data_IF_795130290181
#
_entry.id   IF_795130290181
#
_cell.length_a   1.000
_cell.length_b   1.000
_cell.length_c   1.000
_cell.angle_alpha   90.00
_cell.angle_beta   90.00
_cell.angle_gamma   90.00
#
_symmetry.space_group_name_H-M   'P 1'
#
loop_
_entity.id
_entity.type
_entity.pdbx_description
1 polymer ?
#
# COMPACT_ATOMS: atom_id res chain seq x y z
N UNK A 1 7.72 -3.27 14.48
CA UNK A 1 6.70 -2.68 14.00
C UNK A 1 6.61 -3.10 12.50
N UNK A 2 5.78 -3.87 11.72
CA UNK A 2 5.92 -4.13 10.64
C UNK A 2 4.60 -3.09 10.03
N UNK A 3 5.34 -2.47 8.62
CA UNK A 3 4.63 -1.44 8.11
C UNK A 3 3.17 -2.65 7.26
N UNK A 4 1.93 -2.72 7.90
CA UNK A 4 0.55 -3.67 7.06
C UNK A 4 0.35 -2.19 6.00
N UNK A 5 0.47 -2.32 4.88
CA UNK A 5 -0.14 -1.62 4.12
C UNK A 5 -0.78 -2.43 3.12
N UNK A 6 -2.10 -2.32 3.66
CA UNK A 6 -3.30 -3.07 3.08
C UNK A 6 -4.95 -3.55 3.77
N UNK A 7 -5.36 -2.48 3.63
CA UNK A 7 -7.09 -2.95 3.65
C UNK A 7 -7.16 -3.70 2.33
N UNK A 8 -6.95 -5.13 1.70
CA UNK A 8 -7.43 -5.18 0.66
C UNK A 8 -8.90 -5.47 0.96
N UNK A 9 -10.12 -4.75 0.90
CA UNK A 9 -11.36 -5.08 1.04
C UNK A 9 -11.99 -5.61 -0.16
N UNK A 10 -12.06 -6.46 -0.19
CA UNK A 10 -12.52 -7.36 -1.29
C UNK A 10 -14.20 -7.17 -1.08
N UNK A 11 -15.02 -6.00 -2.00
CA UNK A 11 -16.15 -6.37 -1.88
C UNK A 11 -17.01 -7.77 -2.94
N UNK A 12 -17.63 -7.96 -2.20
CA UNK A 12 -18.34 -9.23 -3.41
C UNK A 12 -19.70 -8.68 -3.06
N UNK A 13 -19.82 -8.23 -4.62
CA UNK A 13 -21.10 -7.92 -5.27
C UNK A 13 -21.78 -8.79 -6.30
N UNK A 14 -22.66 -9.76 -5.59
CA UNK A 14 -23.47 -11.20 -6.69
C UNK A 14 -24.18 -10.07 -8.00
N UNK A 15 -24.19 -10.44 -8.87
CA UNK A 15 -25.60 -10.38 -10.21
C UNK A 15 -25.38 -11.85 -10.82
N UNK A 16 -25.87 -12.47 -11.22
CA UNK A 16 -26.23 -13.64 -11.90
C UNK A 16 -25.63 -13.06 -13.69
N UNK A 17 -24.58 -13.78 -13.86
CA UNK A 17 -24.42 -13.76 -15.16
C UNK A 17 -22.90 -15.12 -15.45
N UNK A 18 -22.76 -15.30 -16.45
CA UNK A 18 -22.20 -16.42 -17.26
C UNK A 18 -21.26 -17.14 -16.56
N UNK A 19 -20.79 -18.24 -16.10
CA UNK A 19 -20.23 -19.36 -15.08
C UNK A 19 -18.75 -19.90 -16.30
N UNK A 20 -18.59 -19.17 -17.67
CA UNK A 20 -17.70 -19.87 -18.55
C UNK A 20 -16.47 -19.10 -18.12
N UNK A 21 -16.00 -18.22 -17.67
CA UNK A 21 -14.80 -16.92 -17.25
C UNK A 21 -13.50 -18.09 -16.24
N UNK A 22 -14.61 -17.85 -15.14
CA UNK A 22 -13.99 -18.35 -14.26
C UNK A 22 -13.37 -19.79 -13.83
N UNK A 23 -14.52 -21.06 -15.08
CA UNK A 23 -13.46 -22.05 -14.85
C UNK A 23 -12.52 -22.56 -15.80
N UNK A 24 -12.11 -21.50 -16.37
CA UNK A 24 -10.50 -21.33 -17.71
C UNK A 24 -9.78 -21.28 -16.63
N UNK A 25 -9.87 -20.97 -15.31
CA UNK A 25 -8.53 -20.84 -14.79
C UNK A 25 -8.43 -21.28 -13.09
N UNK A 26 -9.48 -21.87 -13.57
CA UNK A 26 -9.37 -23.31 -12.13
C UNK A 26 -9.06 -24.43 -12.28
N UNK A 27 -7.21 -25.64 -11.72
CA UNK A 27 -7.55 -26.62 -11.10
C UNK A 27 -8.39 -27.53 -10.68
N UNK A 28 -9.42 -28.03 -11.25
CA UNK A 28 -10.42 -29.15 -11.11
C UNK A 28 -10.44 -29.82 -9.47
N UNK A 29 -9.23 -30.03 -8.69
CA UNK A 29 -8.53 -30.63 -7.48
C UNK A 29 -8.94 -30.09 -6.25
N UNK A 30 -9.61 -28.96 -6.38
CA UNK A 30 -9.75 -28.40 -5.25
C UNK A 30 -11.12 -27.18 -4.48
N UNK A 31 -11.48 -26.50 -5.63
CA UNK A 31 -12.14 -25.12 -5.60
C UNK A 31 -13.19 -25.67 -4.66
N UNK A 32 -13.06 -24.99 -3.37
CA UNK A 32 -15.12 -24.84 -2.92
C UNK A 32 -15.79 -24.01 -3.53
N UNK A 33 -16.89 -25.27 -3.73
CA UNK A 33 -17.98 -24.83 -4.61
C UNK A 33 -18.18 -23.20 -4.49
N UNK A 34 -18.18 -22.86 -3.21
CA UNK A 34 -18.66 -21.13 -3.15
C UNK A 34 -17.94 -20.03 -3.91
N UNK A 35 -16.70 -20.55 -4.08
CA UNK A 35 -16.14 -19.99 -5.04
C UNK A 35 -16.45 -19.55 -6.60
N UNK A 36 -17.17 -20.52 -6.79
CA UNK A 36 -17.77 -20.25 -8.21
C UNK A 36 -19.16 -19.51 -8.35
N UNK A 37 -19.11 -19.00 -7.38
CA UNK A 37 -20.72 -17.95 -7.27
C UNK A 37 -19.64 -16.24 -7.36
N UNK A 38 -18.65 -16.05 -7.26
CA UNK A 38 -17.86 -15.07 -7.17
C UNK A 38 -17.88 -14.76 -8.32
N UNK A 39 -18.59 -13.29 -9.06
CA UNK A 39 -18.41 -12.70 -9.76
C UNK A 39 -17.68 -11.98 -10.75
N UNK A 40 -17.26 -10.53 -9.16
CA UNK A 40 -17.31 -9.70 -9.37
C UNK A 40 -15.76 -9.72 -8.17
N UNK A 41 -14.83 -8.95 -8.87
CA UNK A 41 -13.30 -9.11 -7.48
C UNK A 41 -12.97 -7.15 -7.93
N UNK A 42 -13.09 -7.08 -6.59
CA UNK A 42 -12.94 -5.50 -6.44
C UNK A 42 -11.21 -5.41 -5.37
N UNK A 43 -10.48 -4.93 -6.01
CA UNK A 43 -9.19 -4.67 -5.33
C UNK A 43 -8.87 -3.22 -5.49
N UNK A 44 -9.12 -2.91 -3.70
CA UNK A 44 -9.01 -1.44 -3.32
C UNK A 44 -7.83 -1.58 -2.39
N UNK A 45 -7.06 -0.22 -2.88
CA UNK A 45 -5.86 -0.72 -2.07
C UNK A 45 -6.03 0.93 -1.10
N UNK A 46 -5.97 1.08 -0.33
CA UNK A 46 -5.35 2.08 0.49
C UNK A 46 -4.30 2.29 1.14
N UNK A 47 -3.44 3.38 1.39
CA UNK A 47 -1.96 3.56 2.07
C UNK A 47 -1.99 5.33 2.48
N UNK A 48 -0.97 4.99 3.43
CA UNK A 48 0.10 4.61 3.94
C UNK A 48 0.17 4.58 5.79
N UNK A 49 -0.87 3.51 6.77
CA UNK A 49 -0.94 3.65 7.53
C UNK A 49 -0.78 2.13 8.01
N UNK A 50 0.04 1.79 9.17
CA UNK A 50 0.89 0.56 9.59
C UNK A 50 -0.68 -0.01 10.09
N UNK A 51 -0.49 -1.52 10.37
CA UNK A 51 -0.98 -2.01 10.90
C UNK A 51 -1.76 -2.28 12.38
N UNK A 52 -0.59 -1.52 13.15
CA UNK A 52 -0.43 -1.43 14.75
C UNK A 52 -1.36 0.30 14.88
N UNK A 53 -1.24 0.50 13.75
CA UNK A 53 -1.85 2.12 13.91
C UNK A 53 -3.40 2.46 13.68
N UNK A 54 -3.60 1.12 13.02
CA UNK A 54 -5.10 0.96 12.95
C UNK A 54 -5.66 0.35 14.02
N UNK A 55 -5.05 -0.90 13.93
CA UNK A 55 -5.88 -2.20 14.86
C UNK A 55 -4.87 -2.71 15.84
N UNK A 56 -3.70 -1.80 16.49
CA UNK A 56 -3.09 -2.23 17.23
C UNK A 56 -4.21 -2.72 18.44
N UNK A 57 -4.57 -1.79 18.85
CA UNK A 57 -5.56 -1.63 20.06
C UNK A 57 -7.08 -3.21 19.98
N UNK A 58 -7.17 -3.20 18.74
CA UNK A 58 -8.13 -3.96 18.76
C UNK A 58 -8.06 -5.35 18.90
N UNK A 59 -8.93 -6.01 20.01
CA UNK A 59 -9.11 -7.48 20.44
C UNK A 59 -8.80 -8.49 19.57
N UNK A 60 -8.41 -9.69 19.78
CA UNK A 60 -8.08 -10.65 18.58
C UNK A 60 -7.16 -10.63 17.61
N UNK A 61 -6.87 -9.93 17.73
CA UNK A 61 -5.95 -9.58 16.53
C UNK A 61 -4.40 -9.12 16.80
N UNK A 62 -2.92 -9.57 16.07
CA UNK A 62 -1.64 -9.77 16.21
C UNK A 62 -1.12 -8.03 16.96
N UNK A 63 -1.87 -7.19 17.35
CA UNK A 63 -1.49 -6.16 18.05
C UNK A 63 -0.92 -5.94 19.05
N UNK A 64 -0.91 -5.06 19.58
CA UNK A 64 -0.32 -4.17 20.97
C UNK A 64 0.03 -5.55 22.41
N UNK A 65 -1.11 -6.16 22.36
CA UNK A 65 -1.32 -7.54 23.17
C UNK A 65 -0.86 -8.77 22.53
N UNK A 66 -0.32 -8.69 21.27
CA UNK A 66 -0.04 -10.13 20.67
C UNK A 66 1.20 -10.76 22.19
N UNK A 67 1.08 -12.05 22.75
CA UNK A 67 1.64 -12.76 23.53
C UNK A 67 2.95 -13.39 23.30
N UNK A 68 3.24 -13.04 21.36
CA UNK A 68 4.18 -13.62 21.39
C UNK A 68 5.18 -12.56 20.40
N UNK A 69 5.09 -11.43 20.85
CA UNK A 69 5.68 -10.23 21.06
C UNK A 69 7.23 -10.11 20.36
N UNK A 70 7.91 -9.73 19.70
CA UNK A 70 9.07 -9.50 19.11
C UNK A 70 9.91 -8.71 20.15
N UNK A 71 10.98 -9.62 20.61
CA UNK A 71 11.89 -9.12 21.88
C UNK A 71 13.17 -8.84 21.13
N UNK A 72 13.25 -7.71 20.79
CA UNK A 72 14.88 -7.26 19.99
C UNK A 72 15.91 -7.31 21.39
N UNK A 73 17.27 -8.08 20.67
CA UNK A 73 18.15 -8.54 21.49
C UNK A 73 19.29 -7.21 21.71
N UNK A 74 19.00 -6.18 20.83
CA UNK A 74 19.81 -4.96 21.67
C UNK A 74 19.25 -4.43 22.82
N UNK A 75 18.25 -4.38 22.82
CA UNK A 75 17.48 -3.53 23.97
C UNK A 75 16.74 -4.70 25.08
N UNK A 76 16.97 -5.68 25.19
CA UNK A 76 16.30 -6.94 25.48
C UNK A 76 14.69 -6.62 26.20
N UNK A 77 14.07 -5.67 25.00
CA UNK A 77 12.48 -5.13 25.09
C UNK A 77 11.90 -5.64 24.43
N UNK A 78 10.48 -5.60 24.01
CA UNK A 78 9.67 -5.74 23.39
C UNK A 78 9.83 -4.65 22.55
N UNK A 79 9.42 -4.75 20.95
CA UNK A 79 9.54 -4.18 20.07
C UNK A 79 8.36 -2.65 20.00
N UNK A 80 7.58 -2.60 21.20
CA UNK A 80 7.02 -1.61 21.31
C UNK A 80 8.01 -0.69 23.19
N UNK A 81 8.67 -0.64 22.90
CA UNK A 81 9.39 0.14 23.76
C UNK A 81 10.96 0.22 22.50
N UNK A 82 10.37 1.37 21.83
CA UNK A 82 11.03 2.12 20.72
C UNK A 82 12.06 3.02 21.59
N UNK A 83 13.51 3.02 21.29
CA UNK A 83 14.88 3.93 21.98
C UNK A 83 14.51 4.95 21.07
N UNK A 84 14.47 6.24 21.68
CA UNK A 84 14.83 7.60 21.46
C UNK A 84 15.75 8.17 21.63
N UNK A 85 16.53 9.08 21.03
CA UNK A 85 17.67 10.16 21.74
C UNK A 85 17.36 11.41 20.58
N UNK A 86 18.29 12.20 21.62
CA UNK A 86 18.53 13.70 21.12
C UNK A 86 18.42 13.88 19.22
N UNK A 87 19.36 12.78 19.05
CA UNK A 87 19.75 12.75 17.84
C UNK A 87 18.80 12.03 16.41
N UNK A 88 17.26 12.19 16.65
CA UNK A 88 16.49 11.66 15.73
C UNK A 88 16.56 11.87 14.71
N UNK A 89 16.51 11.37 13.56
CA UNK A 89 16.82 12.02 12.03
C UNK A 89 15.34 11.96 11.43
N UNK A 90 15.01 12.85 10.54
CA UNK A 90 14.30 12.55 9.45
C UNK A 90 14.61 11.25 8.55
N UNK A 91 14.11 10.66 8.02
CA UNK A 91 14.72 9.62 7.21
C UNK A 91 14.81 10.28 5.78
N UNK A 92 13.85 11.12 5.59
CA UNK A 92 14.20 11.87 3.83
C UNK A 92 15.65 12.08 3.68
N UNK A 93 15.45 13.05 4.64
CA UNK A 93 16.97 14.07 4.28
C UNK A 93 18.22 13.73 4.74
N UNK A 94 18.28 12.81 6.34
CA UNK A 94 19.09 12.18 7.09
C UNK A 94 19.36 13.40 8.04
N UNK A 95 18.18 14.29 7.98
CA UNK A 95 18.54 15.47 8.59
C UNK A 95 17.78 15.12 10.05
N UNK A 96 17.98 15.80 11.04
CA UNK A 96 17.73 16.03 12.13
C UNK A 96 16.19 16.41 12.09
N UNK A 97 15.03 15.77 13.12
CA UNK A 97 13.55 16.19 12.96
C UNK A 97 13.40 17.42 13.90
N UNK A 98 14.42 17.89 14.36
CA UNK A 98 13.59 19.09 15.45
C UNK A 98 13.13 18.71 16.43
N UNK A 99 13.02 17.55 16.72
CA UNK A 99 11.98 16.73 17.69
C UNK A 99 12.63 16.13 18.92
N UNK A 100 13.01 16.66 20.03
CA UNK A 100 14.11 16.35 20.57
C UNK A 100 13.51 16.07 22.22
N UNK A 101 13.60 14.74 22.44
CA UNK A 101 12.63 14.11 23.75
C UNK A 101 13.49 15.08 24.91
N UNK A 102 12.70 15.07 26.02
CA UNK A 102 12.95 15.60 27.11
C UNK A 102 14.32 15.07 27.64
N UNK A 103 15.42 15.44 28.28
CA UNK A 103 17.20 14.80 28.64
C UNK A 103 17.13 13.31 29.44
N UNK A 104 15.54 13.20 30.54
CA UNK A 104 15.51 12.02 30.73
C UNK A 104 14.84 10.56 30.29
N UNK A 105 14.02 11.35 28.78
CA UNK A 105 13.48 10.43 27.37
C UNK A 105 14.34 9.95 27.00
N UNK A 106 14.98 8.22 26.91
CA UNK A 106 14.99 7.65 26.45
C UNK A 106 14.05 6.43 25.43
N UNK A 107 12.80 6.61 25.87
CA UNK A 107 12.13 5.18 25.16
C UNK A 107 10.68 6.17 24.89
N UNK A 108 10.16 5.35 23.79
CA UNK A 108 8.73 5.59 23.41
C UNK A 108 7.98 4.78 23.15
N UNK A 109 6.76 4.26 23.59
CA UNK A 109 6.44 3.32 23.07
C UNK A 109 4.85 3.73 22.53
N UNK A 110 4.03 2.76 21.87
CA UNK A 110 2.52 3.09 21.01
C UNK A 110 1.91 3.99 22.09
N UNK A 111 1.81 5.07 21.28
CA UNK A 111 0.54 6.46 21.75
C UNK A 111 -0.50 6.61 21.48
N UNK A 112 -1.65 7.37 21.97
CA UNK A 112 -3.22 7.70 21.36
C UNK A 112 -2.68 9.16 20.57
N UNK A 113 -2.93 8.71 19.61
CA UNK A 113 -2.61 10.34 18.58
C UNK A 113 -3.04 11.80 19.27
N UNK A 114 -4.60 10.98 19.53
CA UNK A 114 -5.38 12.19 19.82
C UNK A 114 -5.59 12.35 21.40
N UNK A 115 -5.09 12.05 21.98
CA UNK A 115 -4.88 11.93 23.84
C UNK A 115 -4.79 13.01 24.69
N UNK A 116 -4.73 14.43 23.69
CA UNK A 116 -5.23 15.44 24.05
C UNK A 116 -6.06 15.88 23.95
N UNK A 117 -7.21 15.69 23.16
CA UNK A 117 -8.51 16.12 22.32
C UNK A 117 -8.43 16.98 21.89
N UNK A 118 -9.75 17.27 21.43
CA UNK A 118 -9.94 18.97 20.77
C UNK A 118 -9.15 18.90 19.11
N UNK A 119 -8.87 20.25 19.09
CA UNK A 119 -7.95 20.55 17.77
C UNK A 119 -6.81 19.78 17.85
N UNK A 120 -6.09 19.41 18.97
CA UNK A 120 -5.37 18.42 18.46
C UNK A 120 -5.27 16.76 17.96
N UNK A 121 -6.78 16.57 18.48
CA UNK A 121 -7.17 14.65 17.53
C UNK A 121 -6.71 15.54 16.36
N UNK A 122 -7.13 16.71 15.21
CA UNK A 122 -7.19 16.58 13.76
C UNK A 122 -5.56 16.77 13.56
N UNK A 123 -4.71 17.09 14.11
CA UNK A 123 -3.52 17.63 14.15
C UNK A 123 -2.38 16.31 13.99
N UNK A 124 -2.82 15.44 15.04
CA UNK A 124 -2.45 13.90 15.34
C UNK A 124 -3.53 12.73 14.20
N UNK A 125 -4.30 13.34 13.42
CA UNK A 125 -4.70 12.43 12.46
C UNK A 125 -4.12 12.73 10.80
N UNK A 126 -4.10 14.09 10.93
CA UNK A 126 -3.08 15.06 9.87
C UNK A 126 -1.34 14.89 9.96
N UNK A 127 -1.27 13.85 10.64
CA UNK A 127 -0.05 13.67 10.74
C UNK A 127 1.47 13.82 10.03
N UNK A 128 2.37 14.21 9.98
CA UNK A 128 3.72 14.21 9.25
C UNK A 128 3.44 12.58 8.65
N UNK A 129 3.95 12.58 7.61
CA UNK A 129 4.61 11.61 6.79
C UNK A 129 5.63 10.67 7.22
N UNK A 130 6.02 10.19 7.96
CA UNK A 130 7.52 9.63 7.82
C UNK A 130 7.90 9.14 6.09
N UNK A 131 9.24 8.55 5.88
CA UNK A 131 9.67 8.12 4.42
C UNK A 131 9.38 6.39 4.80
N UNK A 132 9.07 6.46 4.02
CA UNK A 132 9.06 4.56 3.55
C UNK A 132 9.66 4.04 2.25
N UNK A 133 11.07 4.81 2.23
CA UNK A 133 11.71 4.29 1.09
C UNK A 133 12.56 3.11 1.52
N UNK A 134 12.87 2.38 0.57
CA UNK A 134 14.02 1.25 1.29
C UNK A 134 15.43 1.12 2.47
N UNK A 135 15.67 2.39 2.20
CA UNK A 135 17.30 2.48 3.14
C UNK A 135 16.14 3.02 4.60
N UNK A 136 15.18 3.74 4.84
CA UNK A 136 14.86 4.17 6.22
C UNK A 136 13.64 3.33 6.61
N UNK A 137 12.84 2.31 5.91
CA UNK A 137 12.55 1.01 6.59
C UNK A 137 13.37 -0.08 6.85
N UNK A 138 14.73 -0.19 6.06
CA UNK A 138 15.87 -1.07 6.27
C UNK A 138 16.48 -0.42 7.56
N UNK A 139 16.49 1.07 7.67
CA UNK A 139 16.85 1.32 8.99
C UNK A 139 16.36 0.81 10.25
N UNK A 140 14.96 1.45 10.34
CA UNK A 140 14.02 1.46 11.06
C UNK A 140 13.57 -0.31 11.48
N UNK A 141 13.40 -1.45 10.47
CA UNK A 141 13.88 -2.94 10.64
C UNK A 141 14.89 -3.40 11.35
N UNK A 142 16.25 -2.66 10.98
CA UNK A 142 17.74 -3.14 11.95
C UNK A 142 18.12 -4.24 11.94
N UNK A 143 18.11 -5.09 10.69
CA UNK A 143 18.30 -6.58 10.71
C UNK A 143 17.80 -7.46 10.97
N UNK A 144 16.51 -7.32 11.48
CA UNK A 144 15.39 -8.12 12.19
C UNK A 144 14.64 -7.58 13.94
N UNK A 145 15.42 -6.77 14.28
CA UNK A 145 15.67 -6.06 15.69
C UNK A 145 14.36 -5.41 15.91
N UNK A 146 14.21 -4.36 15.03
CA UNK A 146 12.72 -3.52 14.49
C UNK A 146 12.64 -2.38 16.01
N UNK A 147 13.60 -2.15 16.19
CA UNK A 147 14.14 -1.67 17.44
C UNK A 147 14.06 0.60 17.12
N UNK A 148 14.29 0.75 15.81
CA UNK A 148 14.59 1.76 15.33
C UNK A 148 13.52 2.54 14.77
N UNK A 149 12.41 2.15 14.93
CA UNK A 149 10.82 3.11 14.32
C UNK A 149 11.13 4.60 14.13
N UNK A 150 11.17 4.89 15.68
CA UNK A 150 10.85 5.80 16.18
C UNK A 150 12.08 7.11 15.82
N UNK A 151 13.54 6.50 15.54
CA UNK A 151 14.82 6.92 15.38
C UNK A 151 14.86 7.67 13.92
N UNK A 152 14.93 6.57 13.02
CA UNK A 152 15.25 6.28 11.91
C UNK A 152 13.89 7.06 11.13
N UNK A 153 12.84 6.70 11.53
CA UNK A 153 11.53 7.66 10.85
C UNK A 153 10.92 8.61 11.76
N UNK A 154 9.80 8.67 12.07
CA UNK A 154 9.82 9.83 13.11
C UNK A 154 8.88 9.09 14.74
N UNK A 155 8.47 9.79 15.35
CA UNK A 155 7.94 9.31 16.28
C UNK A 155 6.54 9.06 16.33
N UNK A 156 6.14 9.74 15.30
CA UNK A 156 4.46 9.21 14.78
C UNK A 156 4.55 7.62 14.67
N UNK A 157 5.72 7.09 13.81
CA UNK A 157 5.42 5.84 13.43
C UNK A 157 4.75 4.64 14.41
N UNK A 158 5.00 5.01 15.87
CA UNK A 158 4.16 4.52 16.53
C UNK A 158 2.97 4.71 17.60
N UNK A 159 2.16 5.95 16.93
CA UNK A 159 1.29 6.46 17.40
C UNK A 159 -0.32 5.55 16.58
N UNK A 160 -1.14 5.73 17.58
CA UNK A 160 -2.28 4.77 17.00
C UNK A 160 -3.66 5.68 17.01
N UNK A 161 -4.34 5.58 16.55
CA UNK A 161 -5.82 5.59 16.58
C UNK A 161 -6.92 4.61 17.75
N UNK A 162 -7.94 5.30 17.79
CA UNK A 162 -9.14 4.04 18.15
C UNK A 162 -10.02 3.77 17.50
N UNK A 163 -10.87 3.06 17.62
CA UNK A 163 -12.62 2.39 16.78
C UNK A 163 -12.85 3.73 16.90
N UNK A 164 -13.40 4.81 17.72
CA UNK A 164 -13.85 5.97 17.52
C UNK A 164 -13.98 7.47 16.50
N UNK A 165 -12.08 6.93 16.57
CA UNK A 165 -11.98 8.15 14.82
C UNK A 165 -12.28 7.18 13.89
N UNK A 166 -11.97 5.87 13.47
CA UNK A 166 -11.67 5.33 12.34
C UNK A 166 -13.16 4.13 12.26
N UNK A 167 -14.65 4.48 12.56
CA UNK A 167 -15.68 3.55 13.01
C UNK A 167 -15.95 2.75 11.96
N UNK A 168 -15.43 3.39 10.54
CA UNK A 168 -15.82 2.74 9.09
C UNK A 168 -14.82 1.33 9.17
N UNK A 169 -13.18 1.70 9.20
CA UNK A 169 -12.39 0.49 9.18
C UNK A 169 -12.64 -0.54 10.23
N UNK A 170 -13.00 -0.04 11.65
CA UNK A 170 -13.45 -1.29 12.87
C UNK A 170 -14.66 -2.24 12.31
N UNK A 171 -15.65 -1.45 11.65
CA UNK A 171 -16.86 -2.10 11.68
C UNK A 171 -16.45 -2.67 10.40
N UNK A 172 -15.90 -2.69 9.62
CA UNK A 172 -15.58 -3.69 8.46
C UNK A 172 -14.16 -4.89 8.70
N UNK A 173 -13.46 -4.18 9.82
CA UNK A 173 -12.79 -5.29 10.30
C UNK A 173 -13.71 -6.61 10.66
N UNK A 174 -14.80 -5.81 11.99
CA UNK A 174 -15.34 -6.94 12.23
C UNK A 174 -16.50 -7.84 12.20
N UNK A 175 -16.45 -7.41 10.74
CA UNK A 175 -17.47 -7.92 10.02
C UNK A 175 -17.17 -8.92 8.92
N UNK A 176 -15.61 -8.68 8.65
CA UNK A 176 -15.35 -9.44 8.07
C UNK A 176 -13.83 -10.10 8.04
N UNK A 177 -12.72 -10.48 7.37
CA UNK A 177 -11.28 -11.24 7.54
C UNK A 177 -10.40 -10.14 7.29
N UNK A 178 -9.78 -10.36 8.35
CA UNK A 178 -8.47 -9.10 9.00
C UNK A 178 -7.04 -9.86 9.00
N UNK A 179 -6.40 -10.03 7.61
CA UNK A 179 -5.19 -10.19 7.67
C UNK A 179 -4.30 -9.72 8.83
N UNK A 180 -4.23 -9.66 9.65
CA UNK A 180 -3.29 -9.25 11.21
C UNK A 180 -1.75 -9.93 10.65
N UNK A 181 -1.39 -10.75 9.62
CA UNK A 181 -0.24 -10.95 9.30
C UNK A 181 0.18 -10.69 7.59
N UNK A 182 -0.67 -10.15 7.31
CA UNK A 182 -0.44 -9.51 5.90
C UNK A 182 0.90 -8.46 6.03
N UNK A 183 1.91 -8.30 5.48
CA UNK A 183 3.39 -7.61 5.21
C UNK A 183 2.85 -7.51 3.70
N UNK A 184 3.50 -5.96 3.09
CA UNK A 184 3.86 -5.53 2.05
C UNK A 184 4.66 -6.21 1.41
N UNK A 185 4.55 -6.24 0.09
CA UNK A 185 5.40 -7.47 -0.73
C UNK A 185 6.95 -6.73 -0.61
N UNK A 186 7.09 -5.05 -1.10
CA UNK A 186 8.90 -5.51 -0.49
C UNK A 186 8.73 -4.46 0.29
N UNK A 187 9.53 -4.08 1.98
CA UNK A 187 10.15 -3.57 2.54
C UNK A 187 10.40 -1.93 2.00
N UNK A 188 9.69 -1.55 1.28
CA UNK A 188 10.04 -0.47 0.60
C UNK A 188 8.76 0.43 0.62
N UNK A 189 8.57 1.57 -0.53
CA UNK A 189 7.93 2.99 -0.66
C UNK A 189 6.66 2.03 -1.89
N UNK A 190 5.66 3.17 -2.15
CA UNK A 190 4.89 3.04 -2.58
C UNK A 190 4.45 2.31 -3.98
N UNK A 191 5.42 2.64 -4.83
CA UNK A 191 5.56 2.31 -6.08
C UNK A 191 6.43 0.88 -6.63
N UNK A 192 6.96 0.40 -5.97
CA UNK A 192 7.57 -1.21 -6.09
C UNK A 192 6.53 -2.01 -5.45
N UNK A 193 5.98 -1.28 -4.41
CA UNK A 193 4.50 -2.30 -3.84
C UNK A 193 3.52 -2.61 -5.00
N UNK A 194 3.17 -1.03 -5.68
CA UNK A 194 2.17 -1.39 -6.46
C UNK A 194 2.76 -1.76 -7.66
N UNK A 195 3.79 -1.61 -8.32
CA UNK A 195 4.73 -2.66 -9.15
C UNK A 195 4.18 -4.31 -8.75
N UNK A 196 4.56 -4.36 -6.96
CA UNK A 196 4.04 -6.14 -7.25
C UNK A 196 2.41 -6.08 -6.89
N UNK A 197 2.11 -5.47 -6.59
CA UNK A 197 0.49 -5.16 -6.91
C UNK A 197 -0.12 -6.17 -7.91
N UNK A 198 0.52 -5.48 -9.47
CA UNK A 198 -0.55 -5.56 -10.46
C UNK A 198 0.82 -6.63 -11.42
N UNK A 199 1.92 -7.23 -10.78
CA UNK A 199 2.62 -8.08 -11.72
C UNK A 199 3.07 -9.23 -10.55
N UNK A 200 3.03 -9.38 -9.64
CA UNK A 200 3.70 -10.67 -8.02
C UNK A 200 5.34 -10.15 -8.20
N UNK A 201 5.75 -9.06 -8.71
CA UNK A 201 7.00 -9.00 -8.98
C UNK A 201 7.76 -7.46 -9.17
N UNK A 202 9.12 -7.18 -8.74
CA UNK A 202 9.11 -5.90 -9.27
C UNK A 202 10.52 -5.97 -9.68
N UNK A 203 11.05 -6.96 -10.47
CA UNK A 203 12.67 -7.66 -10.97
C UNK A 203 12.70 -9.22 -11.11
N UNK A 204 12.01 -9.67 -12.12
CA UNK A 204 12.01 -11.05 -12.05
C UNK A 204 13.06 -11.14 -12.86
N UNK A 205 13.63 -12.50 -13.09
CA UNK A 205 14.42 -13.05 -13.34
C UNK A 205 14.74 -13.25 -15.06
N UNK A 206 15.15 -12.74 -15.62
CA UNK A 206 15.53 -12.54 -17.01
C UNK A 206 14.92 -11.73 -17.72
N UNK A 207 13.75 -10.76 -16.92
CA UNK A 207 12.55 -10.44 -17.08
C UNK A 207 13.01 -8.70 -17.38
N UNK A 208 13.74 -8.06 -17.53
CA UNK A 208 13.45 -6.88 -17.90
C UNK A 208 15.62 -6.28 -17.45
N UNK A 209 15.95 -5.59 -18.64
CA UNK A 209 16.85 -5.10 -18.87
C UNK A 209 16.89 -3.90 -18.44
N UNK A 210 16.48 -3.72 -17.30
CA UNK A 210 15.87 -2.37 -16.31
C UNK A 210 17.32 -1.82 -16.19
N UNK A 211 18.21 -1.25 -16.66
CA UNK A 211 19.56 -0.68 -16.42
C UNK A 211 18.92 0.05 -14.85
N UNK A 212 18.46 -0.67 -13.85
CA UNK A 212 18.52 0.22 -12.03
C UNK A 212 19.76 -0.14 -12.03
N UNK A 213 19.77 0.85 -11.38
CA UNK A 213 20.98 1.61 -10.41
C UNK A 213 21.44 0.59 -9.42
N UNK A 214 20.66 -0.47 -8.95
CA UNK A 214 20.06 -0.81 -8.09
C UNK A 214 21.27 -2.40 -8.26
N UNK A 215 21.83 -3.08 -9.26
CA UNK A 215 22.60 -4.17 -9.75
C UNK A 215 23.27 -4.54 -8.79
N UNK A 216 23.70 -4.16 -7.39
CA UNK A 216 24.95 -4.61 -6.88
C UNK A 216 24.67 -4.51 -5.74
N UNK A 217 23.17 -4.47 -4.86
CA UNK A 217 22.50 -4.41 -3.58
C UNK A 217 21.43 -5.42 -3.17
N UNK A 218 21.22 -5.76 -4.36
CA UNK A 218 19.85 -7.25 -4.39
C UNK A 218 18.51 -6.55 -3.97
N UNK A 219 18.56 -5.02 -3.44
CA UNK A 219 17.28 -3.89 -3.36
C UNK A 219 16.48 -4.04 -4.68
N UNK A 220 15.37 -3.25 -4.34
CA UNK A 220 14.16 -3.15 -5.55
C UNK A 220 14.70 -2.53 -6.41
N UNK A 221 14.59 -2.61 -8.20
CA UNK A 221 14.81 -1.82 -8.96
C UNK A 221 14.19 -0.48 -8.92
N UNK A 222 13.04 -0.92 -7.96
CA UNK A 222 11.91 0.51 -8.53
C UNK A 222 12.44 0.49 -6.52
N UNK A 223 12.67 2.35 -6.31
CA UNK A 223 12.29 3.02 -5.14
C UNK A 223 11.38 4.41 -5.32
N UNK A 224 10.54 4.88 -5.18
CA UNK A 224 9.41 6.15 -4.90
C UNK A 224 11.15 7.21 -5.81
N UNK A 225 12.39 7.25 -4.34
CA UNK A 225 13.62 8.19 -5.04
C UNK A 225 14.04 7.69 -6.12
N UNK A 226 14.56 6.46 -6.06
CA UNK A 226 15.55 5.86 -7.13
C UNK A 226 14.99 5.24 -8.41
N UNK A 227 13.90 5.57 -9.05
CA UNK A 227 13.22 5.94 -10.18
C UNK A 227 13.36 6.83 -10.77
N UNK A 228 13.99 7.23 -10.88
CA UNK A 228 14.96 8.78 -11.54
C UNK A 228 14.56 8.16 -12.79
N UNK A 229 13.00 9.37 -13.52
CA UNK A 229 13.07 9.42 -14.62
C UNK A 229 10.92 8.44 -14.65
N UNK A 230 10.78 8.24 -13.38
CA UNK A 230 9.42 7.51 -14.20
C UNK A 230 8.83 8.19 -12.81
N UNK A 231 9.13 9.71 -12.42
CA UNK A 231 8.11 10.58 -11.87
C UNK A 231 7.31 11.26 -12.67
N UNK A 232 6.09 11.67 -12.65
CA UNK A 232 5.52 12.34 -12.80
C UNK A 232 5.73 13.69 -13.30
N UNK A 233 6.38 14.04 -14.32
CA UNK A 233 6.82 15.58 -14.65
C UNK A 233 5.60 16.12 -14.31
N UNK A 234 5.13 17.01 -13.66
CA UNK A 234 4.10 17.68 -13.66
C UNK A 234 3.89 19.01 -15.35
N UNK A 235 4.98 19.05 -15.81
CA UNK A 235 5.22 19.65 -17.37
C UNK A 235 4.96 19.13 -18.35
N UNK A 236 3.98 17.81 -18.00
CA UNK A 236 2.83 17.38 -19.26
C UNK A 236 4.16 16.74 -20.06
N UNK A 237 4.96 16.43 -19.82
CA UNK A 237 6.12 15.69 -20.76
C UNK A 237 5.61 13.97 -20.19
N UNK A 238 6.21 13.42 -21.47
CA UNK A 238 5.62 11.99 -21.17
C UNK A 238 7.01 11.22 -20.47
N UNK A 239 6.84 10.57 -19.43
CA UNK A 239 7.43 9.84 -18.24
C UNK A 239 8.61 9.41 -18.64
N UNK A 240 10.11 9.72 -18.61
CA UNK A 240 11.02 9.35 -18.87
C UNK A 240 11.85 8.22 -18.51
N UNK A 241 10.81 7.42 -17.18
CA UNK A 241 11.48 5.96 -17.01
C UNK A 241 11.92 5.16 -18.20
N UNK A 242 13.00 4.34 -17.55
CA UNK A 242 12.94 2.82 -18.48
C UNK A 242 11.97 2.28 -18.24
N UNK A 243 11.15 1.88 -19.41
CA UNK A 243 9.93 1.03 -18.91
C UNK A 243 9.82 -0.25 -18.63
N UNK A 244 9.04 -0.22 -17.68
CA UNK A 244 8.90 -2.05 -17.22
C UNK A 244 8.26 -2.85 -18.78
N UNK A 245 8.60 -3.79 -18.62
CA UNK A 245 8.81 -4.85 -19.55
C UNK A 245 8.28 -6.25 -19.48
N UNK A 246 7.91 -6.45 -18.39
CA UNK A 246 7.43 -7.74 -17.78
C UNK A 246 6.01 -7.78 -17.77
N UNK A 247 5.30 -9.06 -17.91
CA UNK A 247 3.69 -9.03 -18.16
C UNK A 247 3.13 -9.09 -17.00
N UNK A 248 1.93 -8.07 -16.82
CA UNK A 248 1.15 -7.79 -15.75
C UNK A 248 0.25 -8.49 -15.53
N UNK A 249 -0.86 -8.55 -14.58
CA UNK A 249 -1.48 -9.22 -14.05
C UNK A 249 -2.87 -8.65 -15.64
N UNK A 250 -3.30 -7.81 -15.61
CA UNK A 250 -4.24 -7.37 -16.08
C UNK A 250 -4.03 -7.87 -17.37
N UNK A 251 -2.83 -8.18 -18.09
CA UNK A 251 -2.76 -8.88 -19.32
C UNK A 251 -2.86 -10.49 -19.20
N UNK A 252 -2.46 -10.99 -18.71
CA UNK A 252 -2.96 -12.30 -18.12
C UNK A 252 -4.33 -12.27 -18.31
N UNK A 253 -5.46 -11.46 -17.09
CA UNK A 253 -6.60 -11.55 -17.17
C UNK A 253 -7.26 -10.89 -18.78
N UNK A 254 -7.02 -10.56 -19.62
CA UNK A 254 -6.94 -9.95 -20.85
C UNK A 254 -7.00 -10.82 -21.90
N UNK A 255 -5.79 -11.81 -21.55
CA UNK A 255 -5.90 -13.04 -22.44
C UNK A 255 -6.25 -14.66 -22.13
N UNK A 256 -7.00 -14.39 -21.40
CA UNK A 256 -7.87 -15.43 -20.81
C UNK A 256 -9.34 -14.99 -21.20
N UNK A 257 -9.62 -13.63 -21.34
CA UNK A 257 -10.71 -13.07 -21.66
C UNK A 257 -11.22 -12.80 -20.56
N UNK A 258 -11.03 -12.53 -19.19
CA UNK A 258 -11.62 -11.76 -18.49
C UNK A 258 -11.66 -10.49 -18.36
N UNK A 259 -12.71 -10.08 -18.06
CA UNK A 259 -12.66 -8.51 -18.14
C UNK A 259 -12.49 -7.86 -17.02
N UNK A 260 -11.64 -6.53 -17.01
CA UNK A 260 -10.77 -5.82 -16.22
C UNK A 260 -11.01 -4.41 -16.54
N UNK A 261 -10.53 -3.35 -15.58
CA UNK A 261 -10.95 -1.61 -15.33
C UNK A 261 -10.26 -1.68 -14.03
N UNK A 262 -9.55 -0.26 -14.58
CA UNK A 262 -9.09 0.47 -13.12
C UNK A 262 -9.98 1.75 -13.27
N UNK A 263 -10.35 2.23 -12.35
CA UNK A 263 -11.26 3.15 -12.10
C UNK A 263 -10.34 4.08 -10.94
N UNK A 264 -10.44 5.24 -11.72
CA UNK A 264 -8.92 6.76 -10.97
C UNK A 264 -9.88 7.28 -11.79
N UNK A 265 -9.36 8.57 -11.02
CA UNK A 265 -9.85 10.02 -11.12
C UNK A 265 -8.40 10.80 -11.77
N UNK A 266 -8.57 11.47 -12.92
CA UNK A 266 -7.39 12.69 -12.80
C UNK A 266 -6.27 12.97 -12.30
N UNK A 267 -6.65 13.08 -10.72
CA UNK A 267 -5.73 13.18 -9.67
C UNK A 267 -5.42 11.54 -9.14
N UNK A 268 -4.89 10.62 -9.30
CA UNK A 268 -4.77 9.43 -8.65
C UNK A 268 -3.66 9.31 -7.86
N UNK A 269 -3.16 10.19 -7.34
CA UNK A 269 -1.58 10.46 -6.84
C UNK A 269 -0.54 10.33 -6.82
N UNK A 270 -0.63 9.93 -8.26
CA UNK A 270 0.24 8.94 -9.10
C UNK A 270 0.62 7.16 -8.99
N UNK A 271 -0.26 6.84 -8.48
CA UNK A 271 -0.51 5.75 -7.64
C UNK A 271 -1.19 4.52 -8.60
N UNK A 272 -1.27 4.96 -10.04
CA UNK A 272 -1.43 3.67 -11.22
C UNK A 272 0.00 3.28 -11.32
N UNK A 273 0.76 2.04 -10.98
CA UNK A 273 2.12 1.58 -11.66
C UNK A 273 1.84 1.16 -13.31
N UNK A 274 0.68 0.96 -13.90
CA UNK A 274 1.14 0.88 -15.18
C UNK A 274 1.61 1.93 -15.98
N UNK A 275 1.41 2.76 -16.07
CA UNK A 275 2.18 3.62 -16.67
C UNK A 275 3.39 3.56 -17.09
N UNK A 276 4.47 2.63 -15.82
CA UNK A 276 5.33 2.55 -16.07
C UNK A 276 6.02 1.35 -17.02
N UNK A 277 4.70 0.91 -17.73
CA UNK A 277 5.07 -0.45 -18.69
C UNK A 277 5.19 -0.05 -19.81
N UNK A 278 6.13 -0.20 -20.12
CA UNK A 278 5.98 -0.21 -22.18
C UNK A 278 5.02 -0.34 -23.08
N UNK A 279 4.16 -1.91 -22.69
CA UNK A 279 3.35 -1.64 -23.39
C UNK A 279 2.28 -0.70 -23.22
N UNK A 280 1.70 -0.79 -22.03
CA UNK A 280 0.35 0.39 -21.86
C UNK A 280 0.85 1.61 -22.24
N UNK A 281 2.00 2.27 -22.21
CA UNK A 281 2.74 3.12 -22.34
C UNK A 281 2.22 3.70 -24.44
N UNK A 282 2.64 2.65 -25.46
CA UNK A 282 2.37 2.09 -26.39
C UNK A 282 1.11 1.62 -27.05
N UNK A 283 0.44 1.43 -25.93
CA UNK A 283 -0.74 1.23 -26.29
C UNK A 283 -1.74 2.66 -25.82
N UNK A 284 -1.20 3.67 -25.20
CA UNK A 284 -1.43 4.89 -24.85
C UNK A 284 -1.77 5.69 -26.16
N UNK A 285 -0.36 5.50 -27.04
CA UNK A 285 0.07 6.58 -28.50
C UNK A 285 -1.11 5.78 -29.38
N UNK A 286 -1.67 4.81 -29.13
CA UNK A 286 -2.66 3.87 -30.21
C UNK A 286 -4.20 4.12 -29.32
N UNK A 287 -4.40 4.62 -28.56
CA UNK A 287 -5.51 4.46 -28.06
C UNK A 287 -6.39 2.74 -28.10
N UNK A 288 -5.46 1.99 -27.47
CA UNK A 288 -5.64 0.47 -27.69
C UNK A 288 -6.26 0.18 -26.26
N UNK A 289 -6.43 -1.47 -26.41
CA UNK A 289 -7.55 -1.18 -25.10
C UNK A 289 -6.78 -1.42 -23.86
N UNK A 290 -5.68 -2.17 -23.62
CA UNK A 290 -4.56 -1.85 -22.32
C UNK A 290 -4.29 -0.23 -21.87
N UNK A 291 -4.40 0.87 -22.48
CA UNK A 291 -4.46 1.98 -21.99
C UNK A 291 -5.93 2.35 -21.71
N UNK A 292 -7.31 2.30 -22.50
CA UNK A 292 -8.09 2.60 -22.24
C UNK A 292 -8.24 1.66 -20.93
N UNK A 293 -8.23 0.65 -20.37
CA UNK A 293 -8.87 -0.18 -19.41
C UNK A 293 -7.99 0.24 -18.48
N UNK A 294 -6.47 0.39 -18.44
CA UNK A 294 -5.54 0.64 -17.27
C UNK A 294 -4.80 1.77 -17.01
N UNK A 295 -4.98 2.76 -17.54
CA UNK A 295 -4.35 3.96 -18.01
C UNK A 295 -5.21 5.32 -18.23
N UNK A 296 -6.60 4.89 -18.37
CA UNK A 296 -7.66 5.94 -18.67
C UNK A 296 -8.10 6.72 -17.11
N UNK A 297 -8.71 7.89 -17.16
CA UNK A 297 -9.05 8.30 -16.01
C UNK A 297 -10.79 8.39 -16.17
N UNK A 298 -11.24 7.41 -16.17
CA UNK A 298 -13.13 7.01 -15.88
C UNK A 298 -13.56 8.01 -14.92
N UNK A 299 -13.04 8.32 -13.64
CA UNK A 299 -13.28 8.64 -12.64
C UNK A 299 -14.02 7.55 -11.80
N UNK A 300 -13.83 7.96 -10.07
CA UNK A 300 -14.40 6.58 -9.51
C UNK A 300 -15.88 6.87 -9.28
N UNK A 301 -16.99 7.64 -10.03
CA UNK A 301 -17.98 7.79 -9.98
C UNK A 301 -18.64 6.92 -11.49
N UNK A 302 -17.60 6.42 -11.95
CA UNK A 302 -18.07 5.75 -13.46
C UNK A 302 -17.66 4.14 -12.37
N UNK A 303 -17.31 3.72 -11.56
CA UNK A 303 -17.20 2.49 -10.59
C UNK A 303 -18.60 2.03 -9.84
N UNK A 304 -19.23 4.03 -9.19
CA UNK A 304 -20.47 3.41 -9.19
C UNK A 304 -21.37 3.26 -9.37
N UNK A 305 -21.37 4.39 -10.85
CA UNK A 305 -22.73 3.59 -12.26
C UNK A 305 -22.45 2.35 -12.16
N UNK A 306 -21.43 1.68 -12.70
CA UNK A 306 -20.84 0.60 -13.53
C UNK A 306 -21.64 -0.65 -12.37
N UNK A 307 -21.69 -0.92 -10.91
CA UNK A 307 -21.66 -1.30 -9.85
C UNK A 307 -23.37 -0.90 -10.11
N UNK A 308 -24.09 -0.10 -9.71
CA UNK A 308 -25.52 -0.12 -9.88
C UNK A 308 -25.79 -0.03 -11.23
N UNK A 309 -25.70 -0.31 -12.21
CA UNK A 309 -26.31 -0.73 -13.79
C UNK A 309 -25.95 -2.01 -14.30
N UNK A 310 -24.96 -3.28 -12.91
CA UNK A 310 -24.86 -4.02 -13.52
C UNK A 310 -23.45 -4.48 -14.12
N UNK A 311 -22.40 -3.58 -14.85
CA UNK A 311 -21.84 -3.66 -15.44
C UNK A 311 -20.68 -3.61 -15.19
N UNK A 312 -20.04 -3.92 -13.83
CA UNK A 312 -18.63 -3.81 -13.38
C UNK A 312 -18.03 -5.13 -14.23
N UNK A 313 -16.66 -5.04 -15.04
CA UNK A 313 -15.69 -6.21 -14.90
C UNK A 313 -15.95 -6.78 -13.70
N UNK A 314 -15.24 -8.45 -14.20
CA UNK A 314 -15.04 -9.25 -13.33
C UNK A 314 -13.49 -9.45 -12.88
N UNK A 315 -12.87 -8.01 -13.21
CA UNK A 315 -11.65 -7.48 -11.81
C UNK A 315 -11.85 -6.01 -12.25
N UNK A 316 -12.06 -5.65 -11.02
CA UNK A 316 -12.16 -3.87 -11.02
C UNK A 316 -11.00 -3.43 -9.67
N UNK A 317 -9.75 -2.94 -10.71
CA UNK A 317 -8.98 -1.97 -9.80
C UNK A 317 -9.49 -0.58 -9.30
N UNK A 318 -9.04 -0.58 -8.09
CA UNK A 318 -9.68 1.51 -7.77
C UNK A 318 -8.18 2.29 -7.36
N UNK A 319 -8.15 2.86 -7.77
CA UNK A 319 -7.03 4.23 -7.31
C UNK A 319 -7.71 5.33 -6.98
N UNK A 320 -7.35 5.61 -5.42
CA UNK A 320 -8.26 6.80 -4.96
C UNK A 320 -7.50 8.15 -5.58
N UNK A 321 -8.22 9.04 -5.19
CA UNK A 321 -7.70 10.36 -5.73
C UNK A 321 -6.35 11.14 -4.77
N UNK A 322 -5.67 12.08 -4.47
CA UNK A 322 -5.27 12.60 -3.16
C UNK A 322 -5.79 12.93 -2.20
N UNK A 323 -7.43 13.17 -2.54
CA UNK A 323 -8.40 13.75 -1.55
C UNK A 323 -9.04 12.64 -0.55
N UNK A 324 -9.00 11.62 -1.06
CA UNK A 324 -9.42 10.48 -0.72
C UNK A 324 -8.46 9.54 -0.58
N UNK A 325 -7.28 9.99 -0.12
CA UNK A 325 -6.44 8.96 0.51
C UNK A 325 -6.25 8.97 1.71
N UNK A 326 -5.81 7.96 2.35
CA UNK A 326 -5.68 7.91 3.94
C UNK A 326 -4.14 7.66 4.36
N UNK A 327 -3.31 8.33 3.05
CA UNK A 327 -2.22 8.54 2.94
C UNK A 327 -1.88 9.94 4.00
N UNK A 328 -0.88 9.90 5.32
CA UNK A 328 -0.64 10.77 5.88
C UNK A 328 -0.06 12.19 4.89
N UNK A 329 -0.02 13.51 5.06
CA UNK A 329 -1.02 13.97 6.12
C UNK A 329 -2.07 13.98 6.06
N UNK A 330 -3.29 13.19 5.26
CA UNK A 330 -4.49 13.54 4.92
C UNK A 330 -4.97 12.71 6.16
N UNK A 331 -6.45 12.71 6.92
CA UNK A 331 -7.44 12.04 7.58
C UNK A 331 -7.61 10.71 7.25
N UNK A 332 -7.75 10.15 7.93
CA UNK A 332 -8.30 8.66 8.03
C UNK A 332 -9.68 9.12 7.60
N UNK A 333 -10.58 8.53 6.15
CA UNK A 333 -11.95 8.54 6.02
C UNK A 333 -12.37 7.68 6.71
#
# INVERSE_FOLDING_TARGET
>A
MVQVTTLAAAVVLGAAASTSAVERWYNPHGVNPGLKNIQHVVLFMQENRAFDHYFGTMAGVRGFQDPNVHVSKNTNKDVFHQPVSRNMWNGDTLQPLGYFPPKDVNELKPYYLAWQGGDWANRTQCMVAGTNDWRQNHAAYNRGEMDKWAMANTPYSIGYVHEADIPVQYKLAEAFTVGDMYYESIMSSTAPNRVSWFSGTINPPKGSKVNGTNKHMGGPTLDNRDSVGCERTDSGKPFSCVPLRWKTVPEYLQEAGISWRVYQDKDNFGDDPLVMWKQYQTSAKKKGDLAQRGTSFPGLQKFFDDARDGKLPEVSYIVAPMQLSEHPPYMPM
#
